data_IF_784370970328
#
_entry.id   IF_784370970328
#
_cell.length_a   1.000
_cell.length_b   1.000
_cell.length_c   1.000
_cell.angle_alpha   90.00
_cell.angle_beta   90.00
_cell.angle_gamma   90.00
#
_symmetry.space_group_name_H-M   'P 1'
#
loop_
_entity.id
_entity.type
_entity.pdbx_description
1 polymer ?
#
# COMPACT_ATOMS: atom_id res chain seq x y z
N UNK A 1 47.61 -4.15 -2.85
CA UNK A 1 47.42 -4.29 -3.96
C UNK A 1 46.71 -3.16 -4.29
N UNK A 2 47.35 -2.05 -5.51
CA UNK A 2 46.88 -0.86 -5.34
C UNK A 2 45.93 -0.73 -7.40
N UNK A 3 45.26 -1.43 -7.18
CA UNK A 3 44.37 -2.00 -8.54
C UNK A 3 42.94 -0.48 -7.88
N UNK A 4 43.11 0.65 -8.98
CA UNK A 4 42.29 1.42 -9.00
C UNK A 4 40.84 1.07 -8.79
N UNK A 5 40.16 -0.10 -8.99
CA UNK A 5 38.99 -1.18 -8.68
C UNK A 5 38.88 -1.71 -7.72
N UNK A 6 39.52 -1.56 -6.46
CA UNK A 6 39.60 -2.12 -5.78
C UNK A 6 39.07 -1.70 -4.36
N UNK A 7 38.74 -0.48 -4.14
CA UNK A 7 38.17 0.31 -2.87
C UNK A 7 36.52 -0.07 -4.01
N UNK A 8 36.35 -0.10 -5.26
CA UNK A 8 35.08 -0.32 -6.02
C UNK A 8 34.50 -1.42 -5.55
N UNK A 9 34.93 -2.55 -6.09
CA UNK A 9 34.55 -3.87 -5.66
C UNK A 9 34.52 -4.07 -4.10
N UNK A 10 35.26 -3.43 -3.20
CA UNK A 10 35.61 -4.19 -1.50
C UNK A 10 34.08 -3.44 -1.10
N UNK A 11 33.93 -2.25 -1.45
CA UNK A 11 32.50 -1.42 -1.83
C UNK A 11 31.44 -2.02 -2.05
N UNK A 12 31.46 -2.94 -3.09
CA UNK A 12 30.19 -3.51 -3.86
C UNK A 12 30.08 -4.89 -3.10
N UNK A 13 31.15 -5.42 -2.50
CA UNK A 13 30.88 -6.93 -1.71
C UNK A 13 30.10 -6.26 -0.15
N UNK A 14 30.61 -5.38 0.04
CA UNK A 14 30.19 -4.91 1.69
C UNK A 14 28.55 -4.70 1.44
N UNK A 15 28.27 -4.52 0.61
CA UNK A 15 26.94 -4.06 0.25
C UNK A 15 25.91 -5.35 -0.53
N UNK A 16 26.64 -6.05 -0.60
CA UNK A 16 26.02 -7.51 -1.45
C UNK A 16 25.83 -7.63 -2.63
N UNK A 17 26.18 -6.52 -3.33
CA UNK A 17 26.00 -6.16 -4.93
C UNK A 17 26.67 -7.28 -5.46
N UNK A 18 27.70 -7.98 -4.95
CA UNK A 18 28.43 -8.71 -5.69
C UNK A 18 28.79 -10.07 -4.58
N UNK A 19 28.85 -11.22 -4.96
CA UNK A 19 29.38 -12.59 -4.56
C UNK A 19 30.38 -12.84 -3.83
N UNK A 20 30.46 -12.45 -2.60
CA UNK A 20 31.57 -12.50 -1.75
C UNK A 20 32.45 -14.22 -1.87
N UNK A 21 31.43 -15.06 -1.95
CA UNK A 21 31.66 -16.43 -2.55
C UNK A 21 32.44 -16.71 -3.73
N UNK A 22 32.66 -15.98 -4.52
CA UNK A 22 33.39 -16.05 -5.81
C UNK A 22 34.80 -15.89 -5.46
N UNK A 23 35.59 -16.94 -5.64
CA UNK A 23 37.68 -16.62 -5.02
C UNK A 23 38.13 -15.85 -5.92
N UNK A 24 37.31 -15.24 -7.22
CA UNK A 24 38.09 -14.42 -8.04
C UNK A 24 37.17 -12.94 -8.53
N UNK A 25 37.34 -12.04 -8.54
CA UNK A 25 36.51 -11.01 -9.00
C UNK A 25 37.34 -11.24 -10.64
N UNK A 26 36.65 -10.70 -11.74
CA UNK A 26 37.19 -10.93 -12.94
C UNK A 26 37.50 -8.99 -13.28
N UNK A 27 38.11 -8.54 -13.11
CA UNK A 27 37.57 -6.84 -13.72
C UNK A 27 38.05 -6.35 -15.19
N UNK A 28 38.66 -8.04 -15.48
CA UNK A 28 39.13 -7.59 -17.23
C UNK A 28 38.10 -8.18 -18.36
N UNK A 29 37.11 -8.92 -17.51
CA UNK A 29 35.77 -9.29 -18.60
C UNK A 29 35.07 -8.87 -18.70
N UNK A 30 34.08 -8.86 -19.97
CA UNK A 30 32.98 -7.96 -19.88
C UNK A 30 31.67 -8.62 -18.91
N UNK A 31 31.03 -7.76 -18.47
CA UNK A 31 29.85 -8.08 -18.00
C UNK A 31 28.43 -8.75 -18.93
N UNK A 32 28.12 -9.31 -18.11
CA UNK A 32 26.82 -9.69 -19.17
C UNK A 32 25.73 -8.79 -18.57
N UNK A 33 24.35 -8.61 -19.13
CA UNK A 33 23.02 -8.09 -19.02
C UNK A 33 22.62 -8.54 -17.47
N UNK A 34 22.50 -9.84 -18.07
CA UNK A 34 22.26 -10.70 -16.82
C UNK A 34 22.79 -10.81 -15.24
N UNK A 35 24.35 -10.56 -15.29
CA UNK A 35 25.03 -10.11 -14.43
C UNK A 35 25.08 -8.48 -13.90
N UNK A 36 24.78 -7.96 -14.78
CA UNK A 36 24.53 -6.80 -14.46
C UNK A 36 23.26 -6.42 -13.60
N UNK A 37 22.08 -6.82 -14.15
CA UNK A 37 20.71 -6.79 -13.60
C UNK A 37 21.00 -7.34 -12.14
N UNK A 38 21.49 -8.46 -12.17
CA UNK A 38 21.80 -9.39 -10.62
C UNK A 38 22.26 -8.25 -9.67
N UNK A 39 23.37 -7.97 -9.71
CA UNK A 39 24.44 -6.72 -9.04
C UNK A 39 23.47 -5.72 -8.70
N UNK A 40 22.97 -5.37 -9.78
CA UNK A 40 21.93 -3.60 -9.88
C UNK A 40 20.65 -4.51 -8.41
N UNK A 41 19.83 -5.02 -8.02
CA UNK A 41 19.21 -5.53 -7.67
C UNK A 41 19.87 -6.43 -6.37
N UNK A 42 20.64 -6.90 -6.38
CA UNK A 42 21.35 -6.86 -5.17
C UNK A 42 22.20 -5.78 -4.10
N UNK A 43 22.39 -5.01 -5.24
CA UNK A 43 22.98 -3.48 -4.57
C UNK A 43 21.96 -2.57 -4.24
N UNK A 44 20.81 -2.70 -4.56
CA UNK A 44 19.96 -2.04 -4.02
C UNK A 44 19.02 -2.59 -2.48
N UNK A 45 19.15 -4.07 -2.12
CA UNK A 45 18.81 -4.79 -1.11
C UNK A 45 17.47 -5.59 -1.47
N UNK A 46 17.12 -5.84 -2.41
CA UNK A 46 16.10 -6.35 -3.07
C UNK A 46 16.03 -8.05 -3.06
N UNK A 47 16.89 -8.65 -2.54
CA UNK A 47 17.16 -10.20 -2.76
C UNK A 47 16.20 -10.77 -1.70
N UNK A 48 15.00 -10.42 -1.05
CA UNK A 48 14.15 -10.81 -0.45
C UNK A 48 13.27 -10.82 -1.44
N UNK A 49 12.65 -10.45 -2.35
CA UNK A 49 11.91 -10.17 -3.27
C UNK A 49 11.99 -11.40 -4.76
N UNK A 50 13.26 -12.11 -4.79
CA UNK A 50 13.46 -12.94 -5.83
C UNK A 50 12.95 -13.96 -5.79
N UNK A 51 12.74 -14.65 -5.11
CA UNK A 51 11.37 -16.29 -5.49
C UNK A 51 10.02 -15.22 -5.46
N UNK A 52 10.03 -14.05 -5.04
CA UNK A 52 8.27 -14.06 -5.33
C UNK A 52 8.16 -13.77 -6.97
N UNK A 53 9.27 -12.24 -7.41
CA UNK A 53 9.14 -12.08 -8.90
C UNK A 53 9.75 -13.34 -9.67
N UNK A 54 10.12 -14.46 -9.45
CA UNK A 54 10.74 -15.55 -10.16
C UNK A 54 9.37 -16.18 -10.20
N UNK A 55 8.48 -15.92 -9.24
CA UNK A 55 6.97 -16.95 -9.52
C UNK A 55 6.27 -16.15 -10.17
N UNK A 56 6.47 -14.87 -10.84
CA UNK A 56 5.42 -14.15 -11.27
C UNK A 56 6.42 -14.93 -12.98
N UNK A 57 5.09 -14.27 -14.27
CA UNK A 57 5.62 -14.78 -15.64
C UNK A 57 6.45 -13.95 -15.89
N UNK A 58 8.04 -13.92 -16.69
CA UNK A 58 8.78 -13.04 -17.10
C UNK A 58 8.08 -12.54 -18.51
N UNK A 59 8.31 -11.21 -18.75
CA UNK A 59 8.25 -10.67 -19.62
C UNK A 59 9.10 -11.08 -21.33
N UNK A 60 9.87 -12.27 -20.94
CA UNK A 60 11.26 -12.67 -21.53
C UNK A 60 11.23 -13.74 -22.00
N UNK A 61 10.93 -14.36 -22.96
CA UNK A 61 11.43 -15.82 -23.19
C UNK A 61 12.48 -17.02 -23.13
N UNK A 62 13.48 -15.91 -23.49
CA UNK A 62 15.34 -16.31 -23.53
C UNK A 62 16.22 -16.43 -21.95
N UNK A 63 15.05 -16.35 -20.72
CA UNK A 63 15.49 -15.94 -19.47
C UNK A 63 15.18 -17.50 -18.95
N UNK A 64 16.99 -18.41 -18.59
CA UNK A 64 16.66 -19.54 -17.83
C UNK A 64 17.27 -19.76 -16.78
N UNK A 65 18.27 -18.82 -16.28
CA UNK A 65 18.71 -18.37 -14.79
C UNK A 65 18.56 -16.86 -14.32
N UNK A 66 18.54 -16.65 -13.20
CA UNK A 66 17.99 -15.52 -12.41
C UNK A 66 17.24 -14.80 -12.43
N UNK A 67 15.68 -15.50 -13.03
CA UNK A 67 14.45 -14.70 -13.31
C UNK A 67 13.75 -13.60 -12.52
N UNK A 68 14.01 -14.18 -11.42
CA UNK A 68 13.67 -13.33 -10.03
C UNK A 68 14.14 -11.82 -10.19
N UNK A 69 15.84 -12.10 -10.56
CA UNK A 69 16.67 -10.71 -10.54
C UNK A 69 16.18 -9.89 -11.73
N UNK A 70 16.03 -10.65 -12.55
CA UNK A 70 15.52 -9.58 -14.46
C UNK A 70 13.85 -9.21 -14.41
N UNK A 71 13.49 -10.31 -13.64
CA UNK A 71 11.67 -9.68 -13.57
C UNK A 71 11.88 -8.46 -12.70
N UNK A 72 12.69 -8.21 -11.24
CA UNK A 72 12.42 -6.99 -10.69
C UNK A 72 13.35 -6.25 -11.33
N UNK A 73 14.35 -6.10 -12.05
CA UNK A 73 14.74 -5.40 -12.79
C UNK A 73 14.17 -4.49 -13.74
N UNK A 74 12.70 -5.44 -14.21
CA UNK A 74 12.44 -4.76 -14.88
C UNK A 74 11.25 -4.32 -14.82
N UNK A 75 10.92 -4.41 -13.30
CA UNK A 75 9.20 -4.08 -13.16
C UNK A 75 9.40 -3.15 -12.79
N UNK A 76 11.27 -2.90 -11.78
CA UNK A 76 11.80 -1.10 -11.55
C UNK A 76 12.03 -0.60 -12.41
N UNK A 77 11.59 -1.00 -14.04
CA UNK A 77 12.32 -0.19 -15.32
C UNK A 77 13.60 0.30 -15.40
N UNK A 78 14.43 -0.73 -14.51
CA UNK A 78 15.98 -0.89 -14.73
C UNK A 78 16.52 -0.90 -16.34
N UNK A 79 15.90 -2.44 -16.55
CA UNK A 79 16.17 -3.23 -17.58
C UNK A 79 15.14 -2.98 -18.54
N UNK A 80 15.43 -3.23 -19.72
CA UNK A 80 14.39 -3.39 -21.20
C UNK A 80 14.78 -4.75 -22.14
N UNK A 81 13.48 -5.07 -22.29
CA UNK A 81 14.36 -6.15 -23.85
C UNK A 81 15.51 -5.65 -24.85
N UNK A 82 15.52 -6.44 -25.92
CA UNK A 82 15.62 -6.16 -26.96
C UNK A 82 15.30 -5.98 -28.37
N UNK A 83 13.95 -6.33 -28.15
CA UNK A 83 12.39 -6.84 -29.00
C UNK A 83 12.37 -8.06 -28.86
N UNK A 84 11.35 -8.37 -29.41
CA UNK A 84 10.80 -9.56 -29.66
C UNK A 84 10.28 -10.99 -28.68
N UNK A 85 10.21 -9.97 -27.47
CA UNK A 85 10.30 -10.99 -26.10
C UNK A 85 11.54 -11.19 -25.77
N UNK A 86 12.53 -10.46 -26.22
CA UNK A 86 13.97 -11.22 -25.85
C UNK A 86 14.94 -10.52 -24.69
N UNK A 87 15.46 -10.75 -23.55
CA UNK A 87 16.26 -9.94 -22.86
C UNK A 87 17.64 -10.31 -23.64
N UNK A 88 18.04 -10.99 -23.67
CA UNK A 88 19.60 -11.30 -24.25
C UNK A 88 20.14 -11.85 -23.23
N UNK A 89 20.31 -12.80 -22.24
CA UNK A 89 21.37 -12.49 -20.85
C UNK A 89 22.80 -12.73 -20.89
N UNK A 90 23.08 -13.46 -22.00
CA UNK A 90 24.56 -13.29 -22.20
C UNK A 90 25.03 -12.92 -23.14
N UNK A 91 24.22 -11.48 -23.27
CA UNK A 91 24.69 -10.56 -24.10
C UNK A 91 25.91 -9.33 -23.12
N UNK A 92 26.49 -9.11 -23.87
CA UNK A 92 27.50 -8.03 -23.31
C UNK A 92 26.68 -6.72 -22.78
N UNK A 93 27.00 -6.51 -21.53
CA UNK A 93 26.30 -4.88 -21.53
C UNK A 93 26.89 -3.99 -22.21
N UNK A 94 26.65 -2.83 -22.66
CA UNK A 94 27.90 -1.50 -23.45
C UNK A 94 27.43 -0.54 -21.83
N UNK A 95 29.31 0.23 -22.24
CA UNK A 95 28.86 0.95 -21.13
C UNK A 95 27.64 2.42 -21.33
N UNK A 96 27.29 2.31 -22.24
CA UNK A 96 26.24 3.36 -22.38
C UNK A 96 24.73 2.50 -21.56
N UNK A 97 24.80 1.33 -21.94
CA UNK A 97 23.28 0.61 -21.09
C UNK A 97 23.92 0.57 -19.95
N UNK A 98 25.33 0.39 -19.16
CA UNK A 98 25.12 0.29 -17.58
C UNK A 98 24.87 2.01 -17.31
N UNK A 99 25.69 2.93 -18.10
CA UNK A 99 25.08 4.43 -17.23
C UNK A 99 23.51 4.60 -17.69
N UNK A 100 22.94 4.02 -18.17
CA UNK A 100 20.94 3.94 -18.66
C UNK A 100 20.76 3.47 -17.43
N UNK A 101 21.25 2.04 -16.93
CA UNK A 101 20.70 1.23 -15.83
C UNK A 101 20.76 2.15 -14.69
N UNK A 102 21.93 2.63 -14.01
CA UNK A 102 22.58 3.24 -12.66
C UNK A 102 21.43 4.19 -13.15
N UNK A 103 21.64 5.28 -14.09
CA UNK A 103 20.54 6.67 -13.98
C UNK A 103 19.26 6.22 -13.82
N UNK A 104 18.40 5.05 -14.38
CA UNK A 104 16.95 4.86 -13.99
C UNK A 104 16.97 4.95 -12.29
N UNK A 105 18.38 3.14 -12.30
CA UNK A 105 18.37 3.19 -10.39
C UNK A 105 18.43 4.99 -9.68
N UNK A 106 19.42 6.01 -9.89
CA UNK A 106 19.28 6.89 -8.93
C UNK A 106 18.07 7.64 -9.09
N UNK A 107 17.42 8.00 -10.57
CA UNK A 107 16.29 9.03 -10.53
C UNK A 107 14.93 8.17 -9.64
N UNK A 108 15.30 7.32 -9.62
CA UNK A 108 13.62 6.20 -8.55
C UNK A 108 14.47 6.45 -7.42
N UNK A 109 15.13 6.01 -6.97
CA UNK A 109 15.65 6.24 -5.67
C UNK A 109 15.56 7.74 -5.11
N UNK A 110 15.85 8.74 -6.17
CA UNK A 110 15.87 9.99 -5.48
C UNK A 110 14.55 10.71 -6.17
N UNK A 111 13.62 10.24 -6.45
CA UNK A 111 12.31 10.42 -6.77
C UNK A 111 11.73 11.26 -5.80
N UNK A 112 10.80 12.41 -5.39
CA UNK A 112 10.19 12.75 -4.25
C UNK A 112 8.73 12.23 -4.32
N UNK A 113 8.15 12.39 -3.30
CA UNK A 113 6.77 11.80 -2.71
C UNK A 113 5.79 13.39 -3.59
N UNK A 114 4.97 12.93 -4.12
CA UNK A 114 4.53 13.54 -4.86
C UNK A 114 3.47 13.52 -5.18
N UNK A 115 2.66 12.92 -3.84
CA UNK A 115 1.16 12.94 -3.59
C UNK A 115 1.08 12.31 -2.09
N UNK A 116 0.44 13.34 -1.09
CA UNK A 116 0.18 12.64 0.41
C UNK A 116 -1.44 12.63 0.63
N UNK A 117 -1.57 11.51 0.77
CA UNK A 117 -3.15 11.39 1.18
C UNK A 117 -3.95 10.98 2.43
N UNK A 118 -4.90 11.22 2.84
CA UNK A 118 -5.08 10.66 4.37
C UNK A 118 -6.57 10.86 4.35
N UNK A 119 -6.86 9.00 5.10
CA UNK A 119 -8.34 9.05 5.99
C UNK A 119 -8.25 9.81 7.03
N UNK A 120 -9.57 10.42 7.10
CA UNK A 120 -9.95 11.69 8.38
C UNK A 120 -11.46 10.99 8.83
N UNK A 121 -11.18 10.21 9.93
CA UNK A 121 -12.36 9.51 11.05
C UNK A 121 -12.43 10.37 11.48
N UNK A 122 -13.50 10.29 12.66
CA UNK A 122 -14.28 10.93 13.80
C UNK A 122 -12.84 11.56 14.96
N UNK A 123 -12.24 10.22 14.77
CA UNK A 123 -11.29 10.33 15.95
C UNK A 123 -10.03 11.16 15.43
N UNK A 124 -10.10 11.77 14.34
CA UNK A 124 -8.86 12.00 13.92
C UNK A 124 -8.31 13.42 13.92
N UNK A 125 -9.14 14.06 14.50
CA UNK A 125 -9.29 15.38 14.94
C UNK A 125 -8.01 15.97 15.88
N UNK A 126 -7.42 15.24 16.74
CA UNK A 126 -6.03 15.50 17.39
C UNK A 126 -4.28 15.88 16.09
N UNK A 127 -5.18 14.96 15.28
CA UNK A 127 -3.76 15.44 14.06
C UNK A 127 -4.53 16.25 13.23
N UNK A 128 -4.99 16.96 12.98
CA UNK A 128 -5.39 18.02 12.29
C UNK A 128 -4.64 18.92 11.33
N UNK A 129 -3.19 19.33 12.20
CA UNK A 129 -2.50 20.07 11.49
C UNK A 129 -1.53 18.95 10.96
N UNK A 130 -1.37 17.67 11.09
CA UNK A 130 -0.89 16.83 10.12
C UNK A 130 -1.74 16.65 8.74
N UNK A 131 -3.15 16.86 8.64
CA UNK A 131 -3.75 16.80 7.44
C UNK A 131 -3.40 17.84 6.94
N UNK A 132 -3.16 19.19 7.41
CA UNK A 132 -3.25 20.29 6.22
C UNK A 132 -1.78 20.60 5.47
N UNK A 133 -0.63 19.31 5.46
CA UNK A 133 0.16 18.99 5.16
C UNK A 133 0.56 17.86 4.03
N UNK A 134 -0.96 17.78 4.11
CA UNK A 134 -1.57 16.48 2.55
C UNK A 134 -1.89 16.90 1.56
N UNK A 135 -1.88 16.75 0.39
CA UNK A 135 -2.62 16.95 -0.85
C UNK A 135 -4.04 16.86 -0.77
N UNK A 136 -4.22 16.05 -0.53
CA UNK A 136 -5.71 15.64 -0.16
C UNK A 136 -6.25 14.87 1.14
N UNK A 137 -7.57 14.85 1.38
CA UNK A 137 -8.40 14.05 2.88
C UNK A 137 -9.23 13.53 1.99
N UNK A 138 -9.76 12.29 2.50
CA UNK A 138 -11.01 11.57 2.41
C UNK A 138 -11.69 11.55 3.72
N UNK A 139 -12.71 12.38 3.84
CA UNK A 139 -13.61 12.19 5.27
C UNK A 139 -14.28 11.16 5.27
N UNK A 140 -13.69 10.07 5.89
CA UNK A 140 -14.55 8.84 6.62
C UNK A 140 -15.65 9.21 7.14
N UNK A 141 -16.78 9.64 6.61
CA UNK A 141 -18.03 10.36 7.13
C UNK A 141 -19.12 9.99 6.56
N UNK A 142 -19.13 8.91 5.97
CA UNK A 142 -20.44 8.37 5.52
C UNK A 142 -20.23 6.52 4.95
N UNK A 143 -21.28 5.96 4.61
CA UNK A 143 -21.13 4.65 4.34
C UNK A 143 -22.86 4.19 3.10
N UNK A 144 -21.91 3.93 2.45
CA UNK A 144 -23.39 3.13 1.40
C UNK A 144 -24.17 2.38 2.14
N UNK A 145 -25.32 2.15 2.14
CA UNK A 145 -26.70 1.36 2.44
C UNK A 145 -27.58 0.84 1.90
N UNK A 146 -27.78 -0.07 1.77
CA UNK A 146 -29.37 -0.41 1.06
C UNK A 146 -30.17 -1.05 2.26
N UNK A 147 -31.62 -0.65 2.27
CA UNK A 147 -32.39 -0.47 3.69
C UNK A 147 -33.23 -1.31 3.25
N UNK A 148 -34.04 -1.84 4.13
CA UNK A 148 -35.03 -2.65 4.25
C UNK A 148 -36.57 -2.68 3.28
N UNK A 149 -36.53 -1.10 3.20
CA UNK A 149 -37.31 -0.57 2.35
C UNK A 149 -37.25 -0.59 0.89
N UNK A 150 -35.98 -0.87 0.53
CA UNK A 150 -35.47 -1.01 -0.72
C UNK A 150 -34.74 0.53 -1.41
N UNK A 151 -34.73 1.49 -0.49
CA UNK A 151 -33.96 2.64 -0.69
C UNK A 151 -32.25 2.39 -0.71
N UNK A 152 -32.09 3.69 -1.28
CA UNK A 152 -30.01 3.04 -1.10
C UNK A 152 -29.98 4.32 -1.14
N UNK A 153 -28.63 4.78 0.26
CA UNK A 153 -28.39 6.15 0.82
C UNK A 153 -26.97 6.22 1.10
N UNK A 154 -26.55 7.09 0.86
CA UNK A 154 -24.95 7.74 1.46
C UNK A 154 -25.92 8.01 2.89
N UNK A 155 -25.67 7.09 3.91
CA UNK A 155 -25.82 7.36 5.50
C UNK A 155 -24.42 8.07 6.19
N UNK A 156 -24.80 9.83 6.53
CA UNK A 156 -23.78 10.18 7.49
C UNK A 156 -24.07 10.88 8.89
N UNK A 157 -25.32 10.14 9.04
CA UNK A 157 -26.02 10.52 10.39
C UNK A 157 -25.29 9.70 11.39
N UNK A 158 -25.20 9.60 12.57
CA UNK A 158 -24.62 9.62 14.09
C UNK A 158 -26.13 8.73 14.70
N UNK A 159 -26.68 7.90 13.61
CA UNK A 159 -27.99 6.84 14.16
C UNK A 159 -26.88 5.74 14.22
N UNK A 160 -27.62 5.50 15.83
CA UNK A 160 -27.31 3.39 15.75
C UNK A 160 -25.60 2.99 15.73
N UNK A 161 -25.15 3.96 16.29
CA UNK A 161 -23.79 3.46 16.65
C UNK A 161 -22.95 4.07 15.16
N UNK A 162 -23.47 4.58 14.15
CA UNK A 162 -22.71 4.44 13.10
C UNK A 162 -21.24 5.85 13.21
N UNK A 163 -19.81 5.08 13.14
CA UNK A 163 -18.87 6.14 13.35
C UNK A 163 -18.77 6.49 12.04
N UNK A 164 -19.37 6.11 10.64
CA UNK A 164 -19.20 6.90 9.67
C UNK A 164 -20.01 8.16 9.72
N UNK A 165 -20.46 9.43 10.40
CA UNK A 165 -21.18 10.07 10.10
C UNK A 165 -20.12 11.61 10.05
N UNK A 166 -21.05 12.50 9.91
CA UNK A 166 -20.86 14.15 9.77
C UNK A 166 -20.56 14.72 11.38
N UNK A 167 -19.49 14.52 11.91
CA UNK A 167 -19.12 15.15 12.84
C UNK A 167 -19.64 16.56 13.33
N UNK A 168 -20.25 16.72 14.51
CA UNK A 168 -20.40 17.74 15.03
C UNK A 168 -19.30 18.92 15.17
N UNK A 169 -19.55 19.97 14.77
CA UNK A 169 -18.06 21.33 14.31
C UNK A 169 -17.45 20.84 13.14
N UNK A 170 -17.51 19.84 12.52
CA UNK A 170 -16.88 19.57 10.76
C UNK A 170 -16.74 20.93 10.29
N UNK A 171 -17.66 21.93 10.29
CA UNK A 171 -17.30 23.12 9.23
C UNK A 171 -16.01 23.70 9.57
N UNK A 172 -15.09 23.74 10.79
CA UNK A 172 -13.92 24.18 11.48
C UNK A 172 -12.54 23.44 10.62
N UNK A 173 -13.16 22.19 10.43
CA UNK A 173 -12.08 21.85 10.13
C UNK A 173 -12.16 21.37 8.37
N UNK A 174 -13.35 21.52 8.07
CA UNK A 174 -13.43 21.73 6.29
C UNK A 174 -12.61 23.00 6.01
N UNK A 175 -13.30 23.87 6.89
CA UNK A 175 -12.15 25.61 6.60
C UNK A 175 -11.01 25.48 6.33
N UNK A 176 -10.03 24.73 7.54
CA UNK A 176 -9.05 24.79 8.10
C UNK A 176 -8.11 24.60 6.93
N UNK A 177 -8.32 22.98 6.23
CA UNK A 177 -7.96 22.12 5.33
C UNK A 177 -8.48 22.96 3.84
N UNK A 178 -9.06 23.47 3.48
CA UNK A 178 -9.45 23.91 2.66
C UNK A 178 -8.81 25.34 2.50
N UNK A 179 -8.91 26.19 3.38
CA UNK A 179 -7.85 27.23 3.20
C UNK A 179 -6.26 27.07 3.24
N UNK A 180 -5.99 25.65 3.64
CA UNK A 180 -4.62 25.45 3.29
C UNK A 180 -4.08 24.94 1.80
N UNK A 181 -5.44 24.64 0.88
CA UNK A 181 -4.77 24.08 -0.27
C UNK A 181 -5.55 22.50 -0.77
N UNK A 182 -6.09 21.87 0.75
CA UNK A 182 -5.98 20.60 1.08
C UNK A 182 -7.34 20.26 0.51
N UNK A 183 -7.07 19.09 -0.74
CA UNK A 183 -8.00 18.71 -1.70
C UNK A 183 -9.43 17.98 -0.55
N UNK A 184 -10.52 18.06 -0.70
CA UNK A 184 -11.36 17.43 0.41
C UNK A 184 -12.48 16.56 -0.27
N UNK A 185 -12.41 15.21 0.28
CA UNK A 185 -13.53 14.19 -0.34
C UNK A 185 -14.47 13.52 0.57
N UNK A 186 -15.31 13.16 0.25
CA UNK A 186 -15.88 11.96 0.94
C UNK A 186 -15.93 10.83 0.66
N UNK A 187 -15.81 9.78 1.97
CA UNK A 187 -15.27 8.68 1.41
C UNK A 187 -16.67 7.80 1.61
N UNK A 188 -16.91 7.19 0.95
CA UNK A 188 -18.09 6.16 0.48
C UNK A 188 -18.10 5.04 0.87
N UNK A 189 -17.94 4.42 2.52
CA UNK A 189 -17.63 3.10 3.01
C UNK A 189 -18.96 2.41 2.44
N UNK A 190 -17.91 1.02 1.80
CA UNK A 190 -19.42 -0.70 2.01
C UNK A 190 -18.57 -1.40 1.78
N UNK A 191 -18.32 -2.05 2.82
CA UNK A 191 -17.86 -3.71 3.03
C UNK A 191 -18.77 -4.89 3.13
N UNK A 192 -20.09 -4.73 3.65
CA UNK A 192 -21.18 -5.76 3.44
C UNK A 192 -20.94 -6.25 2.18
N UNK A 193 -20.85 -7.16 1.77
CA UNK A 193 -20.72 -8.01 0.78
C UNK A 193 -22.17 -8.77 -0.17
N UNK A 194 -23.58 -8.88 0.75
CA UNK A 194 -24.35 -8.85 1.01
C UNK A 194 -25.37 -7.49 -0.51
N UNK A 195 -24.78 -6.06 0.58
CA UNK A 195 -25.08 -5.08 -0.13
C UNK A 195 -24.72 -4.77 -1.24
N UNK A 196 -23.24 -4.92 -1.06
CA UNK A 196 -22.37 -4.88 -2.46
C UNK A 196 -23.13 -5.47 -3.29
N UNK A 197 -23.60 -6.86 -3.64
CA UNK A 197 -24.25 -7.58 -4.60
C UNK A 197 -25.09 -7.18 -5.07
N UNK A 198 -26.21 -6.23 -4.29
CA UNK A 198 -28.05 -6.01 -4.20
C UNK A 198 -27.31 -4.52 -4.79
N UNK A 199 -26.53 -3.53 -4.24
CA UNK A 199 -26.67 -2.26 -5.20
C UNK A 199 -25.77 -2.60 -6.31
N UNK A 200 -24.54 -3.70 -7.02
CA UNK A 200 -23.53 -3.44 -8.02
C UNK A 200 -24.27 -4.29 -8.78
N UNK A 201 -24.76 -5.51 -8.39
CA UNK A 201 -25.36 -6.45 -9.56
C UNK A 201 -26.77 -6.24 -10.13
N UNK A 202 -27.32 -4.87 -10.23
CA UNK A 202 -28.79 -4.56 -10.46
C UNK A 202 -28.47 -2.77 -11.32
N UNK A 203 -28.71 -2.34 -12.53
CA UNK A 203 -29.05 -1.75 -12.64
C UNK A 203 -29.41 -0.21 -12.24
N UNK A 204 -30.33 -0.30 -11.59
CA UNK A 204 -31.50 0.53 -11.60
C UNK A 204 -30.89 0.70 -9.86
N UNK A 205 -30.35 -0.10 -9.03
CA UNK A 205 -29.96 0.07 -7.87
C UNK A 205 -28.30 0.98 -8.07
N UNK A 206 -27.46 0.84 -8.91
CA UNK A 206 -26.08 1.37 -9.26
C UNK A 206 -26.25 2.89 -9.37
N UNK A 207 -27.25 3.34 -10.72
CA UNK A 207 -28.53 4.22 -10.74
C UNK A 207 -28.77 5.47 -9.16
N UNK A 208 -29.44 4.34 -8.41
CA UNK A 208 -29.57 5.09 -7.13
C UNK A 208 -28.54 5.02 -6.64
N UNK A 209 -27.35 4.16 -6.29
CA UNK A 209 -26.47 4.75 -5.29
C UNK A 209 -26.19 5.85 -6.16
N UNK A 210 -25.34 6.39 -7.34
CA UNK A 210 -24.59 7.74 -7.80
C UNK A 210 -25.36 8.43 -7.21
N UNK A 211 -26.88 8.75 -7.67
CA UNK A 211 -28.07 9.67 -7.26
C UNK A 211 -27.37 10.08 -5.77
N UNK A 212 -27.61 9.08 -4.78
CA UNK A 212 -27.52 9.38 -3.19
C UNK A 212 -26.15 9.96 -3.01
N UNK A 213 -25.14 9.17 -3.89
CA UNK A 213 -23.64 10.43 -3.89
C UNK A 213 -23.93 11.71 -4.05
N UNK A 214 -24.51 11.92 -5.77
CA UNK A 214 -24.25 13.07 -5.90
C UNK A 214 -25.11 13.89 -5.20
N UNK A 215 -26.37 13.86 -4.82
CA UNK A 215 -27.31 13.96 -3.70
C UNK A 215 -26.38 14.56 -2.62
N UNK A 216 -25.63 14.29 -1.92
CA UNK A 216 -24.84 14.06 -0.91
C UNK A 216 -23.59 15.31 -0.80
N UNK A 217 -23.18 14.90 -1.96
CA UNK A 217 -21.62 15.93 -2.55
C UNK A 217 -21.95 17.07 -3.49
N UNK A 218 -23.20 17.57 -3.56
CA UNK A 218 -23.77 18.79 -4.44
C UNK A 218 -24.64 19.40 -3.46
N UNK A 219 -25.20 18.98 -2.17
CA UNK A 219 -26.09 19.69 -1.68
C UNK A 219 -25.31 20.51 -0.48
N UNK A 220 -25.62 21.99 -0.44
CA UNK A 220 -25.50 22.85 0.52
C UNK A 220 -25.91 22.47 2.08
N UNK A 221 -24.09 22.43 2.59
CA UNK A 221 -24.43 22.38 3.95
C UNK A 221 -24.61 23.76 4.66
N UNK A 222 -25.88 23.98 5.48
CA UNK A 222 -26.35 24.92 6.46
C UNK A 222 -24.73 26.06 6.70
N UNK A 223 -24.06 25.28 7.53
CA UNK A 223 -22.85 25.87 8.44
C UNK A 223 -22.02 26.41 7.33
N UNK A 224 -21.88 25.78 6.59
CA UNK A 224 -20.76 26.33 5.40
C UNK A 224 -21.21 27.47 4.73
N UNK A 225 -22.33 27.26 4.26
CA UNK A 225 -22.86 27.94 3.06
C UNK A 225 -22.82 27.39 1.79
N UNK A 226 -21.92 26.23 1.52
CA UNK A 226 -21.84 25.16 0.28
C UNK A 226 -21.32 24.02 0.78
N UNK A 227 -20.96 23.49 -0.01
CA UNK A 227 -20.64 21.84 -0.12
C UNK A 227 -19.22 21.56 0.38
N UNK A 228 -18.64 20.59 1.23
CA UNK A 228 -18.00 20.66 1.60
C UNK A 228 -16.89 19.92 1.16
N UNK A 229 -17.31 18.95 -0.17
CA UNK A 229 -16.66 18.18 -0.71
C UNK A 229 -16.35 18.64 -2.12
N UNK A 230 -14.75 18.29 -2.25
CA UNK A 230 -14.16 18.29 -4.12
C UNK A 230 -14.22 17.41 -4.71
N UNK A 231 -14.28 16.23 -3.93
CA UNK A 231 -14.78 14.96 -4.66
C UNK A 231 -15.46 13.54 -3.47
N UNK A 232 -15.09 12.60 -4.29
CA UNK A 232 -15.52 11.57 -4.20
C UNK A 232 -14.35 10.51 -3.69
N UNK A 233 -14.24 9.40 -2.64
CA UNK A 233 -13.23 8.49 -2.90
C UNK A 233 -14.18 7.47 -2.41
N UNK A 234 -14.32 6.54 -3.30
CA UNK A 234 -15.17 4.90 -3.23
C UNK A 234 -14.34 3.91 -2.46
N UNK A 235 -14.72 3.49 -1.18
CA UNK A 235 -14.01 2.45 -0.30
C UNK A 235 -15.21 1.82 -0.68
N UNK A 236 -15.23 0.32 -1.81
CA UNK A 236 -16.26 -0.73 -1.53
C UNK A 236 -15.55 -1.57 -1.33
N UNK A 237 -14.96 -2.58 -0.37
CA UNK A 237 -14.45 -3.56 -0.02
C UNK A 237 -14.99 -4.70 -0.22
N UNK A 238 -14.07 -6.09 -0.06
CA UNK A 238 -14.29 -7.20 -0.61
C UNK A 238 -14.87 -7.40 -1.21
N UNK A 239 -14.86 -6.90 -2.56
CA UNK A 239 -15.73 -7.22 -3.89
C UNK A 239 -14.64 -8.51 -4.55
N UNK A 240 -15.36 -9.69 -4.84
CA UNK A 240 -15.31 -11.27 -5.63
C UNK A 240 -16.05 -11.42 -6.68
N UNK A 241 -15.23 -12.05 -8.01
CA UNK A 241 -15.61 -12.64 -8.99
C UNK A 241 -15.94 -11.33 -9.85
N UNK A 242 -15.94 -12.05 -11.11
CA UNK A 242 -15.97 -11.25 -12.67
C UNK A 242 -17.09 -10.82 -12.42
N UNK A 243 -18.22 -11.08 -12.41
CA UNK A 243 -19.80 -10.11 -12.15
C UNK A 243 -19.01 -9.03 -11.65
N UNK A 244 -19.13 -9.08 -10.03
CA UNK A 244 -18.92 -7.86 -9.63
C UNK A 244 -17.95 -6.88 -9.90
N UNK A 245 -16.65 -7.28 -10.50
CA UNK A 245 -15.78 -6.61 -11.59
C UNK A 245 -16.22 -5.87 -12.31
N UNK A 246 -17.23 -6.32 -13.32
CA UNK A 246 -17.34 -5.76 -14.26
C UNK A 246 -18.45 -4.91 -13.84
N UNK A 247 -19.76 -5.05 -12.71
CA UNK A 247 -20.37 -4.27 -12.35
C UNK A 247 -20.38 -3.47 -11.59
N UNK A 248 -18.52 -3.42 -10.69
CA UNK A 248 -18.21 -1.98 -10.45
C UNK A 248 -17.45 -1.33 -11.18
N UNK A 249 -16.73 -1.26 -12.39
CA UNK A 249 -16.41 -0.45 -13.12
C UNK A 249 -17.77 0.31 -13.95
N UNK A 250 -18.77 -0.25 -14.08
CA UNK A 250 -19.78 0.37 -14.88
C UNK A 250 -20.51 1.25 -13.97
N UNK A 251 -20.61 1.17 -12.41
CA UNK A 251 -20.82 2.10 -11.28
C UNK A 251 -19.85 3.30 -11.83
N UNK A 252 -18.97 2.49 -11.28
CA UNK A 252 -17.61 4.09 -11.24
C UNK A 252 -17.59 4.85 -12.59
N UNK A 253 -17.64 4.14 -14.03
CA UNK A 253 -17.85 5.11 -15.29
C UNK A 253 -19.21 6.28 -15.26
N UNK A 254 -20.48 5.57 -14.74
CA UNK A 254 -21.66 6.47 -14.00
C UNK A 254 -21.30 7.16 -13.47
N UNK A 255 -20.86 6.98 -12.23
CA UNK A 255 -20.48 8.11 -10.75
C UNK A 255 -19.33 9.09 -11.76
N UNK A 256 -18.52 8.61 -12.22
CA UNK A 256 -17.35 9.90 -12.76
C UNK A 256 -18.07 10.85 -14.00
N UNK A 257 -19.06 10.19 -14.98
CA UNK A 257 -19.89 10.84 -15.48
C UNK A 257 -20.38 12.22 -14.91
N UNK A 258 -21.17 11.53 -13.64
CA UNK A 258 -22.04 12.74 -12.73
C UNK A 258 -20.91 13.76 -12.36
N UNK A 259 -19.46 13.19 -11.37
CA UNK A 259 -18.95 13.82 -10.80
C UNK A 259 -18.06 14.82 -11.81
N UNK A 260 -17.73 14.59 -12.82
CA UNK A 260 -16.89 15.41 -13.79
C UNK A 260 -18.01 16.33 -14.36
N UNK A 261 -19.01 16.58 -14.34
CA UNK A 261 -19.90 17.38 -15.16
C UNK A 261 -20.27 18.53 -13.52
N UNK A 262 -19.73 18.20 -12.81
CA UNK A 262 -19.92 19.07 -11.45
C UNK A 262 -18.65 19.80 -11.00
N UNK A 263 -17.17 19.10 -12.12
CA UNK A 263 -15.85 19.37 -11.49
C UNK A 263 -15.74 19.17 -10.57
N UNK A 264 -15.85 17.66 -9.86
CA UNK A 264 -15.67 17.14 -8.94
C UNK A 264 -14.70 15.78 -9.04
N UNK A 265 -13.33 15.22 -8.33
CA UNK A 265 -12.46 14.31 -8.89
C UNK A 265 -13.31 13.00 -7.88
N UNK A 266 -12.85 12.14 -8.79
CA UNK A 266 -13.21 10.36 -8.29
C UNK A 266 -11.71 9.75 -7.69
N UNK A 267 -11.80 9.38 -6.82
CA UNK A 267 -10.67 8.46 -5.95
C UNK A 267 -11.25 6.94 -5.70
N UNK A 268 -10.48 5.94 -5.90
CA UNK A 268 -11.03 4.34 -5.54
C UNK A 268 -10.17 3.78 -4.78
N UNK A 269 -10.23 3.27 -3.84
CA UNK A 269 -9.69 2.64 -2.79
C UNK A 269 -9.52 1.24 -3.48
N UNK A 270 -8.90 0.03 -3.54
CA UNK A 270 -8.69 -0.90 -3.77
C UNK A 270 -7.95 -1.96 -3.49
N UNK A 271 -8.43 -3.14 -2.70
CA UNK A 271 -7.31 -4.46 -2.63
C UNK A 271 -6.44 -4.80 -2.82
N UNK A 272 -5.28 -4.81 -2.90
CA UNK A 272 -4.26 -5.42 -3.25
C UNK A 272 -4.41 -6.72 -3.94
N UNK A 273 -3.86 -7.09 -4.80
CA UNK A 273 -3.38 -8.61 -5.31
C UNK A 273 -2.66 -9.27 -4.27
N UNK A 274 -2.85 -10.73 -3.99
CA UNK A 274 -2.24 -11.10 -2.89
C UNK A 274 -1.75 -12.36 -3.51
N UNK A 275 -0.60 -13.12 -3.29
CA UNK A 275 0.07 -14.23 -3.56
C UNK A 275 -0.61 -15.17 -3.72
N UNK A 276 -1.37 -15.92 -2.82
CA UNK A 276 -2.28 -16.87 -2.41
C UNK A 276 -3.64 -16.78 -3.34
N UNK A 277 -3.65 -16.01 -4.43
CA UNK A 277 -4.95 -16.25 -5.19
C UNK A 277 -5.68 -15.18 -5.27
N UNK A 278 -7.18 -15.89 -5.49
CA UNK A 278 -7.79 -14.50 -6.10
C UNK A 278 -8.83 -13.95 -4.78
N UNK A 279 -8.54 -13.77 -4.05
CA UNK A 279 -9.12 -13.42 -2.41
C UNK A 279 -10.23 -11.75 -2.72
N UNK A 280 -9.98 -10.90 -3.32
CA UNK A 280 -10.67 -9.71 -3.27
C UNK A 280 -10.01 -9.46 -5.36
N UNK A 281 -10.78 -10.22 -5.92
CA UNK A 281 -10.93 -10.84 -7.13
C UNK A 281 -11.61 -9.42 -8.34
N UNK A 282 -12.70 -8.65 -7.42
CA UNK A 282 -13.64 -8.13 -8.27
C UNK A 282 -13.36 -6.36 -8.56
N UNK A 283 -11.38 -6.15 -8.52
CA UNK A 283 -11.07 -5.02 -9.15
C UNK A 283 -10.37 -5.31 -10.29
N UNK A 284 -10.75 -4.16 -11.14
CA UNK A 284 -10.14 -4.52 -12.61
C UNK A 284 -9.46 -3.27 -13.06
N UNK A 285 -8.08 -3.23 -12.16
CA UNK A 285 -7.15 -2.14 -11.80
C UNK A 285 -6.85 -1.12 -13.43
N UNK A 286 -6.92 -1.72 -14.34
CA UNK A 286 -6.74 -1.07 -15.82
C UNK A 286 -8.32 -0.41 -15.94
N UNK A 287 -9.49 -0.88 -16.22
CA UNK A 287 -10.23 0.05 -16.29
C UNK A 287 -10.80 1.07 -15.14
N UNK A 288 -10.07 0.51 -13.92
CA UNK A 288 -10.83 1.77 -12.42
C UNK A 288 -9.54 2.55 -12.68
N UNK A 289 -8.32 2.50 -12.87
CA UNK A 289 -7.22 3.28 -13.58
C UNK A 289 -7.68 3.93 -14.71
N UNK A 290 -8.50 3.59 -15.82
CA UNK A 290 -8.79 4.24 -16.68
C UNK A 290 -10.04 6.04 -16.49
N UNK A 291 -10.46 5.62 -15.27
CA UNK A 291 -11.75 6.06 -15.23
C UNK A 291 -11.18 7.14 -13.54
N UNK A 292 -11.35 6.48 -12.55
CA UNK A 292 -10.04 7.26 -11.39
C UNK A 292 -9.48 8.65 -11.77
N UNK A 293 -9.12 9.50 -11.06
CA UNK A 293 -7.87 10.18 -10.74
C UNK A 293 -6.90 9.76 -10.00
N UNK A 294 -7.12 9.12 -8.76
CA UNK A 294 -6.30 8.43 -8.08
C UNK A 294 -7.05 6.97 -7.54
N UNK A 295 -6.21 5.73 -8.28
CA UNK A 295 -6.07 4.27 -7.20
C UNK A 295 -5.68 4.34 -6.00
N UNK A 296 -6.09 4.36 -4.86
CA UNK A 296 -5.31 3.86 -3.03
C UNK A 296 -5.36 2.20 -3.76
N UNK A 297 -4.24 1.89 -3.56
CA UNK A 297 -4.01 0.02 -3.50
C UNK A 297 -3.85 0.20 -1.59
N UNK A 298 -4.39 -0.74 -1.19
CA UNK A 298 -4.70 -0.84 0.31
C UNK A 298 -3.72 -1.95 0.59
N UNK A 299 -2.36 -1.61 1.02
CA UNK A 299 -1.32 -2.19 1.27
C UNK A 299 -0.86 -2.57 2.83
N UNK A 300 -2.41 -2.90 3.51
CA UNK A 300 -2.00 -2.99 5.19
C UNK A 300 -2.87 -4.58 5.32
N UNK A 301 -3.18 -4.53 6.65
CA UNK A 301 -3.67 -5.56 7.45
C UNK A 301 -3.86 -7.10 6.74
N UNK A 302 -2.61 -7.66 6.03
CA UNK A 302 -2.37 -9.00 5.65
C UNK A 302 -2.13 -10.17 7.00
N UNK A 303 -1.97 -9.39 7.83
CA UNK A 303 -1.77 -10.56 9.01
C UNK A 303 -3.33 -11.36 9.08
N UNK A 304 -2.89 -12.59 9.83
CA UNK A 304 -4.27 -13.34 10.09
C UNK A 304 -4.75 -13.04 11.26
N UNK A 305 -5.69 -12.61 11.26
CA UNK A 305 -6.74 -12.17 12.59
C UNK A 305 -7.24 -13.46 13.06
N UNK A 306 -7.44 -14.31 12.92
CA UNK A 306 -8.11 -15.28 13.48
C UNK A 306 -7.02 -16.86 12.95
N UNK A 307 -6.53 -17.88 14.04
CA UNK A 307 -5.90 -18.89 13.83
C UNK A 307 -6.59 -20.15 14.16
N UNK A 308 -6.48 -20.99 13.58
CA UNK A 308 -6.91 -22.35 13.97
C UNK A 308 -6.21 -22.82 14.78
N UNK A 309 -7.36 -24.04 15.64
CA UNK A 309 -6.42 -24.70 16.84
C UNK A 309 -5.01 -25.16 16.34
N UNK A 310 -4.76 -25.75 15.04
CA UNK A 310 -3.45 -26.43 14.78
C UNK A 310 -2.77 -26.03 14.64
N UNK A 311 -2.82 -24.68 14.23
CA UNK A 311 -1.88 -23.01 14.05
C UNK A 311 -1.46 -22.79 15.46
N UNK A 312 -2.35 -22.95 16.29
CA UNK A 312 -2.54 -22.19 18.02
C UNK A 312 -1.52 -23.50 18.31
N UNK A 313 -1.64 -24.83 18.60
CA UNK A 313 -0.54 -25.82 18.73
C UNK A 313 0.74 -25.90 18.03
N UNK A 314 1.17 -25.39 16.96
CA UNK A 314 2.11 -25.60 16.11
C UNK A 314 2.92 -23.91 16.96
N UNK A 315 2.70 -23.30 17.73
CA UNK A 315 3.79 -21.82 17.58
C UNK A 315 3.77 -20.90 16.90
N UNK A 316 3.01 -21.09 15.77
CA UNK A 316 2.80 -20.33 14.78
C UNK A 316 2.83 -18.92 15.29
N UNK A 317 3.62 -17.63 15.22
CA UNK A 317 3.91 -16.79 15.63
C UNK A 317 4.41 -15.47 14.42
N UNK A 318 4.61 -15.98 13.06
CA UNK A 318 5.00 -15.40 11.69
C UNK A 318 4.04 -14.58 11.14
N UNK A 319 3.35 -13.39 11.68
CA UNK A 319 1.97 -13.21 10.65
C UNK A 319 2.58 -11.19 10.78
N UNK A 320 3.70 -10.86 10.01
CA UNK A 320 3.76 -9.62 9.78
C UNK A 320 2.70 -9.06 9.12
N UNK A 321 2.16 -7.19 9.76
CA UNK A 321 1.19 -6.96 8.81
C UNK A 321 1.22 -6.28 7.74
N UNK A 322 2.39 -6.20 7.26
CA UNK A 322 2.05 -5.68 6.05
C UNK A 322 3.42 -5.91 5.00
N UNK A 323 3.50 -8.08 4.93
CA UNK A 323 4.90 -8.33 4.15
C UNK A 323 5.32 -7.71 3.30
N UNK A 324 6.28 -7.54 3.37
CA UNK A 324 7.44 -6.94 2.02
C UNK A 324 6.87 -7.44 0.22
N UNK A 325 7.11 -8.81 0.60
CA UNK A 325 6.79 -9.58 -0.78
C UNK A 325 5.40 -9.37 -1.04
N UNK A 326 4.52 -9.52 -0.04
CA UNK A 326 3.16 -8.95 -0.55
C UNK A 326 2.73 -7.89 -1.19
N UNK A 327 3.15 -6.72 -0.83
CA UNK A 327 2.91 -5.38 -0.80
C UNK A 327 3.87 -4.89 -2.26
N UNK A 328 5.19 -5.83 -2.69
CA UNK A 328 5.89 -5.62 -4.02
C UNK A 328 4.61 -6.85 -4.56
N UNK A 329 4.28 -7.71 -4.37
CA UNK A 329 3.34 -8.85 -5.70
C UNK A 329 2.16 -7.59 -6.25
N UNK A 330 1.61 -7.07 -4.75
CA UNK A 330 0.34 -5.82 -4.78
C UNK A 330 0.75 -5.10 -5.99
N UNK A 331 1.82 -4.40 -5.60
CA UNK A 331 2.43 -3.08 -7.05
C UNK A 331 2.65 -3.53 -8.12
N UNK A 332 3.22 -5.00 -7.89
CA UNK A 332 3.49 -5.53 -9.60
C UNK A 332 2.35 -6.05 -10.35
N UNK A 333 1.24 -6.25 -9.33
CA UNK A 333 0.10 -6.42 -10.24
C UNK A 333 -1.21 -5.31 -10.43
N UNK A 334 -0.86 -3.90 -9.74
CA UNK A 334 -1.51 -2.78 -10.23
C UNK A 334 -0.67 -1.94 -11.39
N UNK A 335 0.45 -1.91 -11.40
CA UNK A 335 1.16 -1.56 -12.48
C UNK A 335 1.93 -2.11 -13.20
N UNK A 336 1.03 -3.51 -13.30
CA UNK A 336 1.30 -4.26 -15.10
C UNK A 336 0.85 -3.32 -16.01
N UNK A 337 1.73 -3.96 -17.02
CA UNK A 337 1.07 -2.93 -18.52
C UNK A 337 0.21 -3.32 -19.42
N UNK A 338 -0.49 -4.43 -19.01
CA UNK A 338 -1.78 -5.11 -19.68
C UNK A 338 -2.76 -4.95 -18.59
N UNK A 339 -2.54 -5.22 -17.33
CA UNK A 339 -3.91 -5.67 -16.55
C UNK A 339 -3.83 -4.67 -15.65
N UNK A 340 -2.64 -3.52 -14.98
CA UNK A 340 -2.72 -2.68 -14.57
C UNK A 340 -3.15 -1.64 -14.47
N UNK A 341 -2.93 -0.45 -13.65
CA UNK A 341 -3.18 1.15 -13.64
C UNK A 341 -2.21 1.33 -15.32
N UNK A 342 -2.52 2.01 -16.28
CA UNK A 342 -1.94 2.18 -17.44
C UNK A 342 -0.89 3.69 -17.33
N UNK A 343 -1.33 4.38 -16.27
CA UNK A 343 -0.66 5.53 -15.60
C UNK A 343 -0.43 5.64 -14.05
N UNK A 344 0.55 5.25 -13.64
CA UNK A 344 1.42 4.43 -12.32
C UNK A 344 1.58 5.90 -11.60
N UNK A 345 1.22 7.14 -12.05
CA UNK A 345 1.27 8.45 -11.25
C UNK A 345 -0.25 8.96 -10.39
N UNK A 346 -1.19 8.29 -11.11
CA UNK A 346 -2.76 7.52 -10.21
C UNK A 346 -2.48 6.42 -9.22
N UNK A 347 -1.71 5.81 -9.27
CA UNK A 347 -1.71 4.74 -8.14
C UNK A 347 -1.30 5.62 -6.72
N UNK A 348 -1.60 4.99 -5.55
CA UNK A 348 -1.38 5.51 -3.93
C UNK A 348 -0.93 4.41 -3.54
N UNK A 349 0.50 4.17 -2.57
CA UNK A 349 0.43 3.31 -1.53
C UNK A 349 0.03 3.57 -0.71
N UNK A 350 -1.38 3.01 0.02
CA UNK A 350 -1.62 2.60 1.60
C UNK A 350 -1.29 2.15 1.94
N UNK A 351 -1.05 2.62 3.42
CA UNK A 351 0.18 2.35 4.62
C UNK A 351 -1.47 2.27 5.75
N UNK A 352 -0.88 1.25 6.69
CA UNK A 352 -1.63 1.99 8.27
C UNK A 352 -0.62 1.95 9.19
N UNK A 353 -0.19 2.85 9.05
CA UNK A 353 1.37 3.03 10.10
C UNK A 353 1.05 2.42 11.78
N UNK A 354 -0.53 2.48 11.85
CA UNK A 354 -0.69 1.67 13.63
C UNK A 354 -1.40 0.09 13.28
N UNK A 355 -0.89 -0.88 12.32
CA UNK A 355 -1.97 -1.48 12.11
C UNK A 355 -0.45 -2.57 12.91
N UNK A 356 -1.08 -3.32 14.11
CA UNK A 356 -0.15 -4.54 14.61
C UNK A 356 -0.94 -5.64 15.01
N UNK A 357 -0.52 -7.10 15.50
CA UNK A 357 -1.39 -7.90 15.74
C UNK A 357 -0.30 -9.01 16.94
N UNK A 358 -0.76 -8.63 17.88
CA UNK A 358 -0.02 -9.62 19.29
C UNK A 358 -0.75 -11.10 19.21
N UNK A 359 0.01 -12.04 19.45
CA UNK A 359 0.11 -13.44 19.73
C UNK A 359 0.75 -13.51 21.30
N UNK A 360 -0.20 -14.14 21.65
CA UNK A 360 0.16 -14.52 23.14
C UNK A 360 1.01 -16.45 23.18
N UNK A 361 1.94 -16.54 23.51
CA UNK A 361 2.69 -17.79 23.89
C UNK A 361 2.47 -18.24 25.22
N UNK A 362 2.17 -19.71 25.71
CA UNK A 362 2.56 -20.30 26.98
C UNK A 362 2.92 -21.46 26.91
N UNK A 363 4.32 -21.72 27.51
CA UNK A 363 4.87 -22.55 26.73
C UNK A 363 5.17 -23.16 25.11
N UNK A 364 5.15 -22.31 24.48
CA UNK A 364 5.68 -22.25 22.96
C UNK A 364 4.04 -22.82 22.22
N UNK A 365 3.03 -22.18 22.63
CA UNK A 365 1.88 -23.25 22.30
C UNK A 365 0.99 -21.41 22.14
N UNK A 366 0.61 -20.81 21.13
CA UNK A 366 -0.42 -19.72 21.44
C UNK A 366 -1.90 -19.86 22.11
N UNK A 367 -1.99 -19.14 22.92
CA UNK A 367 -3.24 -19.09 23.91
C UNK A 367 -4.12 -18.24 23.37
N UNK A 368 -4.25 -17.22 22.87
CA UNK A 368 -5.08 -16.81 22.27
C UNK A 368 -5.57 -17.02 20.63
N UNK A 369 -6.81 -17.39 20.08
CA UNK A 369 -7.63 -17.25 18.58
C UNK A 369 -7.82 -16.42 17.85
N UNK A 370 -7.45 -15.26 18.14
CA UNK A 370 -7.63 -14.29 17.40
C UNK A 370 -6.26 -13.32 18.29
N UNK A 371 -5.94 -12.37 16.92
CA UNK A 371 -4.92 -11.28 16.94
C UNK A 371 -5.54 -10.55 18.14
N UNK A 372 -4.84 -9.54 18.76
CA UNK A 372 -4.90 -8.69 19.42
C UNK A 372 -4.45 -7.19 19.11
N UNK A 373 -5.46 -6.81 18.79
CA UNK A 373 -4.57 -4.81 17.99
C UNK A 373 -4.62 -4.26 19.08
N UNK A 374 -3.03 -3.81 19.16
CA UNK A 374 -2.72 -2.75 20.59
C UNK A 374 -3.01 -1.25 20.07
N UNK A 375 -3.40 -0.33 20.93
CA UNK A 375 -3.05 0.79 20.57
C UNK A 375 -1.74 1.68 20.83
N UNK A 376 -1.23 2.57 20.40
CA UNK A 376 0.06 3.08 19.71
C UNK A 376 0.36 3.80 21.39
N UNK A 377 -0.12 3.65 22.88
CA UNK A 377 0.32 3.98 23.65
C UNK A 377 1.08 2.93 24.23
N UNK A 378 -0.13 1.55 24.73
CA UNK A 378 0.48 0.24 24.53
C UNK A 378 1.93 -0.24 24.00
N UNK A 379 1.74 -0.03 22.76
CA UNK A 379 3.05 -0.72 22.22
C UNK A 379 4.52 0.37 22.88
N UNK A 380 4.17 1.70 22.70
CA UNK A 380 5.48 2.34 23.61
C UNK A 380 5.43 2.18 24.72
N UNK A 381 4.63 1.57 25.84
CA UNK A 381 4.56 1.26 27.27
C UNK A 381 5.42 -0.23 27.04
N UNK A 382 5.22 -1.20 25.98
CA UNK A 382 6.67 -1.92 25.89
C UNK A 382 7.59 -1.74 25.87
N UNK A 383 7.71 -1.08 24.65
CA UNK A 383 9.23 -0.83 24.58
C UNK A 383 10.35 0.09 25.50
N UNK A 384 9.48 1.14 26.42
CA UNK A 384 9.71 1.58 27.44
C UNK A 384 10.16 0.66 28.21
N UNK A 385 9.68 -0.57 28.58
CA UNK A 385 9.64 -1.26 29.40
C UNK A 385 10.60 -2.36 29.40
N UNK A 386 11.52 -2.17 28.35
CA UNK A 386 11.94 -3.11 28.04
C UNK A 386 11.92 -4.57 26.79
N UNK A 387 10.80 -4.27 26.13
CA UNK A 387 10.30 -4.92 24.99
C UNK A 387 11.94 -5.20 23.88
N UNK A 388 11.80 -6.45 23.91
CA UNK A 388 13.05 -6.31 22.71
C UNK A 388 12.66 -6.14 21.32
N UNK A 389 12.87 -5.33 20.83
CA UNK A 389 12.57 -4.72 19.02
C UNK A 389 13.57 -5.72 18.53
N UNK A 390 12.82 -6.50 17.39
CA UNK A 390 13.60 -7.05 16.13
C UNK A 390 13.02 -6.26 14.87
N UNK A 391 13.91 -7.04 13.79
CA UNK A 391 13.53 -6.74 12.36
C UNK A 391 13.66 -7.47 11.48
N UNK A 392 12.65 -7.76 10.72
CA UNK A 392 12.83 -8.86 10.11
C UNK A 392 13.00 -8.39 8.70
N UNK A 393 14.26 -9.09 8.33
CA UNK A 393 14.92 -8.61 6.63
C UNK A 393 14.25 -9.17 5.76
N UNK A 394 13.45 -10.36 6.14
CA UNK A 394 12.62 -11.02 5.25
C UNK A 394 10.95 -10.34 4.53
N UNK A 395 10.70 -9.71 6.05
CA UNK A 395 8.99 -9.32 5.91
C UNK A 395 9.53 -8.13 5.40
N UNK A 396 10.65 -7.33 6.13
CA UNK A 396 10.52 -5.50 6.21
C UNK A 396 9.56 -5.10 7.20
N UNK A 397 9.52 -5.99 8.14
CA UNK A 397 8.67 -5.18 9.66
C UNK A 397 9.28 -5.71 10.86
N UNK A 398 8.90 -5.06 11.79
CA UNK A 398 9.76 -4.93 13.19
C UNK A 398 8.51 -5.61 13.90
N UNK A 399 9.38 -6.74 14.59
CA UNK A 399 8.50 -7.16 15.33
C UNK A 399 9.00 -7.28 16.69
N UNK A 400 8.53 -6.77 17.94
CA UNK A 400 8.88 -6.84 19.93
C UNK A 400 8.38 -8.60 20.55
N UNK A 401 9.24 -8.44 21.36
CA UNK A 401 8.80 -9.71 22.49
C UNK A 401 8.63 -9.05 23.96
N UNK A 402 8.05 -9.78 24.37
CA UNK A 402 7.83 -8.58 25.31
C UNK A 402 7.03 -10.09 26.77
N UNK A 403 7.90 -10.18 27.57
CA UNK A 403 7.49 -11.68 28.41
C UNK A 403 6.93 -11.02 29.61
N UNK A 404 5.48 -11.31 29.85
CA UNK A 404 4.55 -11.55 31.29
C UNK A 404 4.28 -12.40 31.79
N UNK A 405 5.32 -12.69 32.88
CA UNK A 405 5.32 -13.96 33.60
C UNK A 405 5.19 -15.01 33.06
N UNK A 406 4.58 -16.32 32.85
CA UNK A 406 4.92 -17.28 32.35
C UNK A 406 4.44 -17.26 30.73
N UNK A 407 3.69 -15.81 30.09
CA UNK A 407 3.42 -15.57 28.55
C UNK A 407 4.21 -15.12 28.14
N UNK A 408 5.01 -15.24 26.80
CA UNK A 408 6.00 -14.26 25.52
C UNK A 408 4.47 -13.70 24.90
N UNK A 409 4.82 -12.49 24.89
CA UNK A 409 3.88 -11.60 23.65
C UNK A 409 5.06 -11.71 22.50
N UNK A 410 4.30 -12.09 21.30
CA UNK A 410 4.87 -11.61 20.02
C UNK A 410 4.31 -10.67 19.17
N UNK A 411 4.31 -9.51 18.34
CA UNK A 411 3.62 -8.16 18.42
C UNK A 411 4.34 -7.92 17.16
N UNK A 412 3.81 -8.07 15.99
CA UNK A 412 4.55 -7.77 14.32
C UNK A 412 3.59 -6.35 14.82
N UNK A 413 4.30 -5.34 14.14
CA UNK A 413 3.92 -3.66 14.13
C UNK A 413 4.59 -2.89 12.98
N UNK A 414 4.23 -1.90 12.65
CA UNK A 414 4.72 -0.35 11.40
C UNK A 414 6.21 -0.08 12.59
N UNK A 415 7.03 0.46 11.74
CA UNK A 415 7.80 1.77 12.48
C UNK A 415 7.90 2.27 11.05
N UNK A 416 9.01 3.42 11.45
CA UNK A 416 9.73 4.70 10.20
C UNK A 416 10.00 3.82 9.32
N UNK A 417 10.93 2.76 9.98
CA UNK A 417 12.12 1.97 8.59
C UNK A 417 11.03 1.13 8.00
N UNK A 418 10.37 0.62 8.18
CA UNK A 418 8.91 -0.32 7.75
C UNK A 418 8.40 0.72 6.23
N UNK A 419 7.88 1.54 6.96
CA UNK A 419 7.08 2.19 5.83
C UNK A 419 8.37 3.27 4.52
N UNK A 420 9.28 3.53 5.23
CA UNK A 420 10.12 4.07 4.19
C UNK A 420 10.74 2.86 3.13
N UNK A 421 10.64 1.35 4.07
CA UNK A 421 10.89 0.40 2.76
C UNK A 421 10.08 0.38 1.85
N UNK A 422 8.59 0.08 2.45
CA UNK A 422 7.57 0.33 1.39
C UNK A 422 7.65 1.56 0.44
N UNK A 423 8.06 2.67 0.97
CA UNK A 423 7.87 4.00 0.14
C UNK A 423 8.53 3.82 -1.01
N UNK A 424 9.91 3.09 -0.50
CA UNK A 424 11.05 3.05 -1.63
C UNK A 424 11.13 1.94 -2.34
N UNK A 425 10.08 1.17 -2.17
CA UNK A 425 9.79 0.50 -3.26
C UNK A 425 8.93 0.39 -4.18
N UNK A 426 7.61 1.28 -3.84
CA UNK A 426 6.93 1.66 -4.26
C UNK A 426 7.17 2.52 -5.64
N UNK A 427 8.44 3.90 -5.15
CA UNK A 427 9.30 4.60 -5.85
C UNK A 427 10.26 3.98 -6.80
N UNK A 428 10.79 2.75 -6.74
CA UNK A 428 11.09 2.02 -7.67
C UNK A 428 10.26 1.04 -8.84
N UNK A 429 9.05 0.50 -8.48
CA UNK A 429 7.73 0.66 -9.30
C UNK A 429 7.18 1.86 -10.24
N UNK A 430 7.68 2.96 -9.94
CA UNK A 430 6.82 3.78 -10.55
C UNK A 430 5.73 4.64 -9.43
N UNK A 431 5.44 4.30 -8.55
CA UNK A 431 4.47 4.98 -7.57
C UNK A 431 5.33 5.90 -6.37
N UNK A 432 4.86 7.29 -6.43
CA UNK A 432 5.23 8.37 -5.84
C UNK A 432 4.15 8.64 -5.05
N UNK A 433 3.07 8.17 -5.30
CA UNK A 433 1.46 8.67 -4.55
C UNK A 433 1.13 7.81 -2.55
N UNK A 434 1.42 8.41 -1.55
CA UNK A 434 0.86 7.67 -0.65
C UNK A 434 0.21 7.84 -0.08
N UNK A 435 -0.62 6.72 1.07
CA UNK A 435 -2.39 7.01 1.56
C UNK A 435 -2.10 6.49 3.27
N UNK A 436 -2.34 7.38 3.80
CA UNK A 436 -2.42 6.56 5.04
C UNK A 436 -3.90 6.50 5.59
N UNK A 437 -4.06 5.25 6.48
CA UNK A 437 -5.15 4.64 7.02
C UNK A 437 -4.55 4.83 8.64
N UNK A 438 -4.98 5.49 9.19
CA UNK A 438 -5.68 6.49 9.24
C UNK A 438 -5.36 7.97 10.31
N UNK A 439 -5.33 9.10 9.74
CA UNK A 439 -5.18 10.62 10.67
C UNK A 439 -5.71 10.00 12.11
N UNK A 440 -5.24 10.79 13.27
CA UNK A 440 -5.45 9.96 14.23
C UNK A 440 -4.34 8.89 14.52
N UNK A 441 -3.47 8.33 14.10
CA UNK A 441 -3.38 6.88 14.48
C UNK A 441 -1.96 6.86 13.61
N UNK A 442 -1.27 8.01 13.52
CA UNK A 442 0.06 8.13 13.09
C UNK A 442 1.25 8.62 13.73
N UNK A 443 2.10 7.78 14.02
CA UNK A 443 3.39 8.34 14.87
C UNK A 443 4.27 9.87 14.65
N UNK A 444 4.00 10.67 14.96
CA UNK A 444 4.02 11.91 14.51
C UNK A 444 5.16 12.94 15.42
N UNK A 445 5.58 12.18 16.77
CA UNK A 445 6.44 12.45 17.69
C UNK A 445 7.68 11.72 17.87
N UNK A 446 8.57 11.71 17.95
CA UNK A 446 10.05 11.34 18.27
C UNK A 446 9.57 11.45 19.86
N UNK A 447 9.54 9.58 20.12
CA UNK A 447 10.00 9.41 21.66
C UNK A 447 11.28 8.42 21.77
N UNK A 448 11.60 8.24 23.02
CA UNK A 448 12.62 7.08 22.78
C UNK A 448 12.52 5.84 22.86
N UNK A 449 11.07 5.48 22.54
CA UNK A 449 10.98 3.94 22.51
C UNK A 449 10.19 3.69 20.26
N UNK A 450 9.80 5.23 20.32
CA UNK A 450 9.14 4.74 18.66
C UNK A 450 9.41 5.97 17.71
N UNK A 451 10.12 5.76 16.86
CA UNK A 451 10.53 6.81 15.74
C UNK A 451 9.08 7.59 14.92
N UNK A 452 9.20 8.70 14.62
CA UNK A 452 8.61 9.70 14.55
C UNK A 452 8.51 8.83 12.59
N UNK A 453 7.14 8.53 12.47
CA UNK A 453 6.70 7.65 11.08
C UNK A 453 6.46 9.05 9.90
N UNK A 454 5.79 10.01 10.18
CA UNK A 454 5.44 11.41 9.67
C UNK A 454 6.91 11.55 9.05
N UNK A 455 7.82 11.74 9.62
CA UNK A 455 9.26 12.71 8.78
C UNK A 455 10.02 11.70 7.96
N UNK A 456 9.11 10.17 7.90
CA UNK A 456 9.99 9.70 6.45
C UNK A 456 8.83 10.05 5.27
N UNK A 457 7.95 10.54 5.35
CA UNK A 457 6.93 11.72 4.61
C UNK A 457 7.07 12.31 3.75
N UNK A 458 8.54 13.64 4.08
CA UNK A 458 8.88 14.72 4.12
C UNK A 458 9.73 14.55 3.32
#
# INVERSE_FOLDING_TARGET
>A
MNQWYFKSVETAAQHGALDDSAQNFRPNDNITREEMAVMLVKGLGYDNLVETAAAAASPFTDVTSNKGYINLAYDFGIVSGKGAGQFVPNGTATREEAAAMMLRCYNKMNSDTDFVHGFYAFSSYGQKDLAKEMDAVSFGWSKMEYRDDGSIVVNTLYENNNEWAVPEGYEQIVEELQNSGVQTNLNVFLSDATQAQTILNNAENRTAAVNAIMEEVTVTYKKLGRNPYEGVTIDFEGLRGSTLKQNFVAFLKELDTALTAEGKSLYVAVHPATKDGSYYDGYDYKAIGEIADKVIMMAYDYEAKNISADVQQSGFTTTPVSPFDQVYYGLHAITDENTGVTDSSKVVLGMSPSSNVEWDLQNGVIVNSQGIDNDYDTLQTYLQNGAKSEYSEKYRNPYMTVRDGDTTKVIWYEDSRSIQDKMDLAKMMGVNGVSFWRLGLIPDENTTAYSNIWSTVK
#
